data_IF_849881015657
#
_entry.id   IF_849881015657
#
_cell.length_a   1.000
_cell.length_b   1.000
_cell.length_c   1.000
_cell.angle_alpha   90.00
_cell.angle_beta   90.00
_cell.angle_gamma   90.00
#
_symmetry.space_group_name_H-M   'P 1'
#
loop_
_entity.id
_entity.type
_entity.pdbx_description
1 polymer ?
#
# COMPACT_ATOMS: atom_id res chain seq x y z
N UNK A 1 -31.98 28.36 -2.27
CA UNK A 1 -31.71 28.90 -0.61
C UNK A 1 -32.11 28.19 -0.15
N UNK A 2 -30.60 28.18 1.22
CA UNK A 2 -30.78 26.83 2.45
C UNK A 2 -31.28 25.41 2.61
N UNK A 3 -30.10 24.51 2.61
CA UNK A 3 -29.75 24.05 3.98
C UNK A 3 -30.53 24.01 5.27
N UNK A 4 -30.67 22.52 5.51
CA UNK A 4 -30.08 22.11 7.16
C UNK A 4 -30.71 21.08 8.17
N UNK A 5 -30.10 20.04 7.71
CA UNK A 5 -28.64 19.21 8.41
C UNK A 5 -29.32 19.12 9.76
N UNK A 6 -28.79 17.14 10.01
CA UNK A 6 -27.93 16.91 11.30
C UNK A 6 -29.31 16.61 12.40
N UNK A 7 -29.86 15.19 11.96
CA UNK A 7 -30.66 14.76 13.06
C UNK A 7 -29.29 14.11 13.99
N UNK A 8 -28.61 14.72 15.12
CA UNK A 8 -27.50 14.26 16.05
C UNK A 8 -28.66 13.63 17.56
N UNK A 9 -28.90 12.21 17.52
CA UNK A 9 -29.78 11.97 18.62
C UNK A 9 -28.77 12.05 20.16
N UNK A 10 -29.36 13.10 21.15
CA UNK A 10 -28.98 13.28 22.56
C UNK A 10 -29.39 12.00 23.19
N UNK A 11 -28.63 11.08 23.78
CA UNK A 11 -28.83 10.12 24.57
C UNK A 11 -28.89 11.48 26.32
N UNK A 12 -30.38 11.30 26.68
CA UNK A 12 -30.89 12.33 27.74
C UNK A 12 -30.62 11.13 28.64
N UNK A 13 -29.97 10.70 30.03
CA UNK A 13 -29.77 10.54 31.03
C UNK A 13 -30.71 10.96 32.50
N UNK A 14 -31.68 10.32 32.65
CA UNK A 14 -32.77 10.56 33.75
C UNK A 14 -32.35 10.11 34.68
N UNK A 15 -31.78 10.95 35.92
CA UNK A 15 -31.46 10.29 36.68
C UNK A 15 -32.64 10.70 38.05
N UNK A 16 -33.46 9.35 38.63
CA UNK A 16 -34.55 9.62 39.47
C UNK A 16 -33.78 9.59 40.86
N UNK A 17 -33.50 10.43 41.40
CA UNK A 17 -32.94 10.37 42.77
C UNK A 17 -32.85 12.05 43.90
N UNK A 18 -33.41 12.34 44.67
CA UNK A 18 -33.32 13.39 45.60
C UNK A 18 -32.22 14.05 45.75
N UNK A 19 -31.10 13.80 44.97
CA UNK A 19 -29.80 14.48 44.90
C UNK A 19 -29.67 16.41 45.09
N UNK A 20 -29.07 16.30 46.15
CA UNK A 20 -28.86 17.76 46.19
C UNK A 20 -27.71 18.55 45.13
N UNK A 21 -28.47 19.88 43.79
CA UNK A 21 -27.63 20.00 42.87
C UNK A 21 -26.36 20.39 43.13
N UNK A 22 -25.71 20.92 43.99
CA UNK A 22 -24.46 21.29 44.77
C UNK A 22 -23.77 19.86 44.67
N UNK A 23 -24.38 18.29 44.92
CA UNK A 23 -23.71 17.03 44.61
C UNK A 23 -23.55 16.75 43.41
N UNK A 24 -24.22 16.66 42.31
CA UNK A 24 -24.54 16.70 40.87
C UNK A 24 -23.28 17.37 40.35
N UNK A 25 -23.44 18.57 40.28
CA UNK A 25 -22.24 19.55 39.92
C UNK A 25 -20.63 19.28 40.22
N UNK A 26 -20.44 18.51 41.32
CA UNK A 26 -19.09 18.28 41.64
C UNK A 26 -18.80 16.80 41.09
N UNK A 27 -19.58 16.07 41.11
CA UNK A 27 -19.68 14.62 40.44
C UNK A 27 -18.96 14.99 39.20
N UNK A 28 -20.00 16.07 37.73
CA UNK A 28 -19.50 16.65 36.99
C UNK A 28 -18.32 17.10 36.36
N UNK A 29 -17.62 17.54 37.60
CA UNK A 29 -16.40 18.15 37.94
C UNK A 29 -15.14 17.27 37.47
N UNK A 30 -15.48 16.18 38.69
CA UNK A 30 -14.64 15.21 39.24
C UNK A 30 -14.26 14.33 37.77
N UNK A 31 -15.42 13.52 37.42
CA UNK A 31 -15.65 13.03 36.28
C UNK A 31 -14.55 13.52 34.60
N UNK A 32 -15.09 15.05 34.79
CA UNK A 32 -14.53 15.63 33.48
C UNK A 32 -12.89 15.96 34.04
N UNK A 33 -12.32 16.17 34.84
CA UNK A 33 -11.27 15.86 35.25
C UNK A 33 -10.21 14.74 35.44
N UNK A 34 -11.11 13.76 35.56
CA UNK A 34 -10.50 12.23 35.22
C UNK A 34 -10.29 12.08 33.82
N UNK A 35 -11.51 12.38 33.04
CA UNK A 35 -11.56 11.99 31.70
C UNK A 35 -10.36 12.45 30.88
N UNK A 36 -9.69 14.21 31.46
CA UNK A 36 -8.70 14.65 30.68
C UNK A 36 -7.47 14.05 31.04
N UNK A 37 -7.07 13.69 32.05
CA UNK A 37 -5.85 12.66 32.70
C UNK A 37 -5.48 11.03 32.29
N UNK A 38 -6.41 10.74 31.44
CA UNK A 38 -6.32 9.32 31.06
C UNK A 38 -5.74 9.22 29.66
N UNK A 39 -5.16 10.13 28.65
CA UNK A 39 -4.73 10.28 27.41
C UNK A 39 -3.06 10.35 27.22
N UNK A 40 -2.09 9.40 28.02
CA UNK A 40 -1.11 9.13 27.96
C UNK A 40 -0.23 8.23 28.40
N UNK A 41 -0.75 6.80 28.22
CA UNK A 41 -0.50 5.61 28.84
C UNK A 41 -0.30 4.61 27.47
N UNK A 42 -0.56 4.74 26.01
CA UNK A 42 -0.40 3.56 25.23
C UNK A 42 0.25 4.54 23.81
N UNK A 43 1.24 5.22 23.83
CA UNK A 43 1.76 5.59 22.93
C UNK A 43 3.53 4.65 23.58
N UNK A 44 3.69 4.02 23.18
CA UNK A 44 4.82 3.71 22.87
C UNK A 44 6.05 4.94 21.85
N UNK A 45 6.26 5.60 22.35
CA UNK A 45 6.94 6.40 21.03
C UNK A 45 8.23 5.67 21.94
N UNK A 46 8.82 4.87 20.86
CA UNK A 46 10.07 4.50 21.48
C UNK A 46 11.12 5.38 20.89
N UNK A 47 11.71 6.16 21.70
CA UNK A 47 12.71 7.20 21.66
C UNK A 47 13.70 6.97 21.98
N UNK A 48 14.07 5.41 21.41
CA UNK A 48 15.74 5.49 20.52
C UNK A 48 15.57 6.10 19.19
N UNK A 49 16.71 6.52 19.05
CA UNK A 49 16.91 7.55 17.98
C UNK A 49 16.54 7.00 16.53
N UNK A 50 15.75 6.01 16.13
CA UNK A 50 15.36 5.00 14.93
C UNK A 50 14.44 5.54 14.73
N UNK A 51 14.52 6.07 13.25
CA UNK A 51 12.86 6.39 12.25
C UNK A 51 12.56 5.16 11.70
N UNK A 52 11.13 4.95 11.77
CA UNK A 52 10.67 3.80 11.08
C UNK A 52 9.64 4.35 9.85
N UNK A 53 9.72 3.61 9.22
CA UNK A 53 9.53 4.16 7.92
C UNK A 53 8.60 2.66 7.21
N UNK A 54 6.55 2.97 7.55
CA UNK A 54 6.13 1.65 7.44
C UNK A 54 5.35 1.82 5.95
N UNK A 55 5.25 0.47 5.17
CA UNK A 55 4.84 0.79 3.74
C UNK A 55 4.19 -0.65 3.40
N UNK A 56 2.78 -0.40 3.18
CA UNK A 56 2.02 -2.00 2.65
C UNK A 56 1.96 -1.59 0.96
N UNK A 57 2.06 -3.00 0.92
CA UNK A 57 1.55 -3.28 -0.91
C UNK A 57 0.30 -3.81 -0.68
N UNK A 58 -1.08 -3.63 -1.38
CA UNK A 58 -2.60 -3.94 -1.10
C UNK A 58 -2.77 -4.67 -2.39
N UNK A 59 -2.96 -5.87 -2.47
CA UNK A 59 -3.64 -6.80 -2.78
C UNK A 59 -3.05 -6.98 -4.61
N UNK A 60 -1.77 -7.41 -4.37
CA UNK A 60 -1.13 -7.66 -6.16
C UNK A 60 -2.01 -9.03 -6.26
N UNK A 61 -3.00 -9.08 -6.92
CA UNK A 61 -3.58 -9.97 -7.35
C UNK A 61 -3.06 -10.28 -8.73
N UNK A 62 -2.29 -11.55 -9.06
CA UNK A 62 -1.64 -11.90 -10.24
C UNK A 62 -2.58 -12.50 -11.27
N UNK A 63 -2.30 -11.82 -13.07
CA UNK A 63 -3.36 -12.53 -14.07
C UNK A 63 -3.14 -13.41 -14.83
N UNK A 64 -3.01 -14.65 -15.21
CA UNK A 64 -2.68 -15.79 -15.63
C UNK A 64 -2.89 -15.81 -16.99
N UNK A 65 -2.48 -15.76 -18.44
CA UNK A 65 -2.77 -15.88 -19.60
C UNK A 65 -2.03 -17.05 -19.97
N UNK A 66 -2.92 -18.09 -20.54
CA UNK A 66 -2.46 -19.18 -21.54
C UNK A 66 -2.82 -19.38 -23.13
N UNK A 67 -1.76 -19.64 -23.56
CA UNK A 67 -1.91 -19.59 -25.11
C UNK A 67 -1.39 -21.07 -25.95
N UNK A 68 -1.23 -22.09 -24.80
CA UNK A 68 -1.27 -23.15 -24.77
C UNK A 68 0.30 -24.17 -25.42
N UNK A 69 1.28 -23.09 -24.96
CA UNK A 69 2.89 -23.08 -24.40
C UNK A 69 3.44 -22.74 -23.51
N UNK A 70 2.64 -21.40 -23.16
CA UNK A 70 3.45 -21.05 -22.37
C UNK A 70 2.36 -19.94 -21.23
N UNK A 71 2.33 -20.12 -20.24
CA UNK A 71 1.83 -19.23 -19.34
C UNK A 71 2.41 -17.14 -19.14
N UNK A 72 1.98 -16.41 -19.67
CA UNK A 72 2.48 -15.25 -18.99
C UNK A 72 1.73 -14.66 -18.20
N UNK A 73 2.31 -14.20 -17.03
CA UNK A 73 1.97 -13.53 -15.79
C UNK A 73 1.58 -12.23 -16.28
N UNK A 74 0.72 -11.25 -15.74
CA UNK A 74 0.82 -10.12 -15.55
C UNK A 74 0.37 -9.57 -13.55
N UNK A 75 0.27 -8.39 -13.80
CA UNK A 75 0.08 -7.73 -12.54
C UNK A 75 -0.10 -5.96 -12.67
N UNK A 76 -1.07 -5.25 -11.81
CA UNK A 76 -0.98 -4.24 -11.75
C UNK A 76 0.38 -3.55 -11.03
N UNK A 77 0.63 -2.25 -11.57
CA UNK A 77 1.30 -1.36 -11.19
C UNK A 77 2.85 -2.38 -11.07
N UNK A 78 3.08 -3.69 -11.83
CA UNK A 78 4.40 -3.54 -11.96
C UNK A 78 5.02 -3.81 -13.09
N UNK A 79 6.72 -4.09 -12.97
CA UNK A 79 7.37 -4.29 -14.13
C UNK A 79 7.96 -5.82 -13.83
N UNK A 80 8.49 -6.22 -15.01
CA UNK A 80 8.40 -7.03 -15.65
C UNK A 80 10.34 -7.70 -15.49
N UNK A 81 11.08 -8.59 -13.98
CA UNK A 81 12.22 -9.10 -13.88
C UNK A 81 12.59 -9.53 -14.79
N UNK A 82 13.94 -8.82 -15.50
CA UNK A 82 14.48 -9.10 -17.07
C UNK A 82 15.54 -9.78 -16.77
N UNK A 83 15.91 -11.28 -17.35
CA UNK A 83 16.92 -12.23 -16.78
C UNK A 83 17.00 -12.98 -18.11
N UNK A 84 17.61 -13.08 -19.26
CA UNK A 84 17.51 -13.47 -20.13
C UNK A 84 17.78 -15.41 -19.82
N UNK A 85 16.15 -15.86 -21.23
CA UNK A 85 16.27 -17.23 -20.73
C UNK A 85 15.01 -17.32 -19.32
N UNK A 86 15.39 -16.88 -18.29
CA UNK A 86 14.68 -17.13 -16.68
C UNK A 86 13.12 -16.74 -17.36
N UNK A 87 11.96 -16.73 -16.27
CA UNK A 87 10.87 -17.02 -16.28
C UNK A 87 10.28 -15.57 -16.21
N UNK A 88 9.60 -14.95 -17.13
CA UNK A 88 9.31 -13.39 -16.98
C UNK A 88 8.07 -13.18 -16.16
N UNK A 89 8.67 -12.62 -14.67
CA UNK A 89 7.78 -12.57 -13.53
C UNK A 89 7.50 -11.41 -13.06
N UNK A 90 6.10 -10.91 -12.59
CA UNK A 90 6.17 -9.37 -12.49
C UNK A 90 6.75 -9.02 -11.12
N UNK A 91 7.18 -7.67 -11.35
CA UNK A 91 8.06 -7.22 -9.49
C UNK A 91 7.10 -5.94 -9.89
N UNK A 92 7.29 -5.54 -8.37
CA UNK A 92 6.29 -4.28 -7.90
C UNK A 92 7.77 -3.76 -6.93
N UNK A 93 7.77 -2.57 -7.43
CA UNK A 93 8.59 -1.56 -7.00
C UNK A 93 8.44 -0.48 -6.31
N UNK A 94 8.90 -0.68 -4.84
CA UNK A 94 8.53 0.77 -3.96
C UNK A 94 9.60 1.85 -3.44
N UNK A 95 9.64 2.91 -4.72
CA UNK A 95 10.75 3.75 -3.62
C UNK A 95 10.29 4.36 -2.01
N UNK A 96 11.36 4.20 -1.46
CA UNK A 96 11.26 5.03 0.04
C UNK A 96 12.39 6.10 0.39
N UNK A 97 11.93 7.20 0.27
CA UNK A 97 12.45 8.09 0.22
C UNK A 97 13.06 8.34 1.60
N UNK A 98 14.96 8.68 2.31
CA UNK A 98 14.99 8.96 3.23
C UNK A 98 15.90 10.03 3.91
N UNK A 99 15.99 10.87 5.10
CA UNK A 99 16.72 12.32 5.00
C UNK A 99 18.34 12.11 4.49
N UNK A 100 18.78 13.05 4.18
CA UNK A 100 20.16 13.03 4.19
C UNK A 100 21.05 12.10 5.09
N UNK A 101 22.06 11.68 5.76
CA UNK A 101 23.08 11.07 6.40
C UNK A 101 22.14 9.86 7.14
N UNK A 102 21.29 9.48 6.89
CA UNK A 102 20.14 8.12 7.39
C UNK A 102 21.12 7.14 7.38
N UNK A 103 21.24 5.97 8.13
CA UNK A 103 21.72 4.75 7.72
C UNK A 103 20.28 3.48 7.86
N UNK A 104 20.05 2.97 7.01
CA UNK A 104 19.07 1.78 7.02
C UNK A 104 19.91 1.12 7.77
N UNK A 105 19.36 0.33 8.69
CA UNK A 105 19.85 -0.78 9.90
C UNK A 105 18.81 -2.15 9.88
N UNK A 106 18.03 -2.05 9.32
CA UNK A 106 16.93 -2.70 9.50
C UNK A 106 15.89 -3.09 8.36
N UNK A 107 15.55 -3.83 7.26
CA UNK A 107 14.09 -4.07 6.56
C UNK A 107 13.44 -5.10 6.85
N UNK A 108 12.46 -5.22 7.08
CA UNK A 108 11.50 -6.28 7.86
C UNK A 108 10.56 -6.59 6.93
N UNK A 109 10.11 -7.42 6.38
CA UNK A 109 9.26 -7.51 5.24
C UNK A 109 8.38 -8.47 5.60
N UNK A 110 6.60 -8.92 5.66
CA UNK A 110 5.87 -9.56 6.18
C UNK A 110 4.97 -9.42 4.36
N UNK A 111 4.81 -10.78 4.63
CA UNK A 111 4.37 -11.09 3.57
C UNK A 111 3.37 -12.84 3.84
N UNK A 112 2.42 -13.07 2.78
CA UNK A 112 1.38 -13.67 2.95
C UNK A 112 1.86 -14.62 1.18
N UNK A 113 1.67 -16.69 1.68
CA UNK A 113 1.87 -16.88 0.33
C UNK A 113 0.79 -17.84 -0.13
N UNK A 114 0.65 -17.63 -1.89
CA UNK A 114 -0.50 -18.16 -2.18
C UNK A 114 0.38 -19.30 -3.27
N UNK A 115 -0.33 -20.21 -3.59
CA UNK A 115 0.29 -21.21 -4.64
C UNK A 115 -0.59 -21.77 -5.56
N UNK A 116 0.01 -21.42 -6.66
CA UNK A 116 -0.68 -21.44 -8.40
C UNK A 116 -0.70 -22.43 -9.17
N UNK A 117 -1.35 -23.57 -9.11
CA UNK A 117 -0.90 -25.05 -10.35
C UNK A 117 -1.03 -24.43 -11.54
N UNK A 118 0.53 -24.19 -12.63
CA UNK A 118 0.02 -23.95 -13.62
C UNK A 118 0.19 -25.15 -15.05
N UNK A 119 -0.88 -24.72 -16.14
CA UNK A 119 -0.79 -26.05 -17.33
C UNK A 119 0.68 -25.92 -17.89
N UNK A 120 0.98 -24.78 -18.12
CA UNK A 120 2.47 -25.01 -18.63
C UNK A 120 3.83 -24.01 -17.92
N UNK A 121 4.76 -23.81 -18.61
CA UNK A 121 5.67 -23.10 -18.14
C UNK A 121 5.63 -21.32 -18.23
N UNK A 122 6.32 -20.80 -17.36
CA UNK A 122 5.75 -19.36 -17.22
C UNK A 122 6.67 -18.83 -18.60
N UNK A 123 6.33 -17.82 -19.81
CA UNK A 123 7.17 -17.36 -20.61
C UNK A 123 8.48 -16.86 -20.29
N UNK A 124 9.76 -17.51 -21.11
CA UNK A 124 10.89 -16.82 -20.59
C UNK A 124 11.49 -15.66 -21.58
N UNK A 125 12.13 -14.86 -20.80
CA UNK A 125 12.77 -13.90 -20.82
C UNK A 125 13.56 -13.87 -22.62
N UNK A 126 13.17 -12.77 -23.18
CA UNK A 126 13.75 -12.71 -24.34
C UNK A 126 14.88 -12.12 -24.14
N UNK A 127 16.08 -12.31 -25.03
CA UNK A 127 17.46 -12.04 -25.30
C UNK A 127 17.17 -10.33 -25.53
N UNK A 128 17.99 -9.99 -25.22
CA UNK A 128 17.86 -8.66 -25.32
C UNK A 128 19.16 -8.27 -26.60
N UNK A 129 18.18 -7.46 -27.66
CA UNK A 129 18.40 -7.61 -28.85
C UNK A 129 19.19 -5.97 -28.57
N UNK A 130 20.53 -6.04 -28.94
CA UNK A 130 21.43 -5.10 -29.46
C UNK A 130 21.02 -4.66 -30.61
N UNK A 131 21.02 -3.84 -31.06
CA UNK A 131 20.46 -3.00 -33.04
C UNK A 131 21.47 -1.98 -33.25
N UNK A 132 22.80 -2.23 -34.05
CA UNK A 132 23.46 -1.21 -34.18
C UNK A 132 22.73 -0.51 -34.96
N UNK A 133 23.30 0.84 -34.78
CA UNK A 133 22.94 2.71 -34.88
C UNK A 133 21.67 2.63 -36.34
N UNK A 134 22.57 1.71 -37.55
CA UNK A 134 22.09 1.43 -38.63
C UNK A 134 20.19 0.76 -38.83
N UNK A 135 20.39 -0.25 -38.02
CA UNK A 135 19.38 -1.04 -37.89
C UNK A 135 17.50 -0.24 -37.04
N UNK A 136 18.09 0.90 -35.99
CA UNK A 136 16.97 2.10 -35.83
C UNK A 136 16.66 2.90 -36.85
N UNK A 137 17.47 2.89 -37.93
CA UNK A 137 16.71 3.74 -39.31
C UNK A 137 15.85 3.09 -40.25
N UNK A 138 16.20 1.73 -40.07
CA UNK A 138 15.65 0.48 -41.48
C UNK A 138 14.30 0.34 -40.53
N UNK A 139 14.52 0.73 -38.95
CA UNK A 139 13.13 -0.02 -38.92
C UNK A 139 11.82 1.28 -38.60
N UNK A 140 12.18 2.00 -38.46
CA UNK A 140 11.74 3.38 -38.39
C UNK A 140 11.41 3.73 -39.65
N UNK A 141 11.97 3.84 -40.65
CA UNK A 141 11.61 3.95 -42.30
C UNK A 141 10.49 2.93 -42.44
N UNK A 142 10.34 1.75 -42.25
CA UNK A 142 9.54 0.57 -42.52
C UNK A 142 8.42 0.67 -41.40
N UNK A 143 8.10 1.41 -40.41
CA UNK A 143 6.84 1.72 -39.66
C UNK A 143 5.99 2.65 -40.51
N UNK A 144 7.13 3.50 -41.24
CA UNK A 144 6.27 4.84 -42.10
C UNK A 144 5.64 4.45 -43.37
N UNK A 145 6.48 3.25 -43.56
CA UNK A 145 6.44 2.82 -45.14
C UNK A 145 4.84 2.09 -45.51
N UNK A 146 4.22 1.27 -43.80
CA UNK A 146 3.39 1.39 -43.85
C UNK A 146 1.76 1.93 -43.62
N UNK A 147 1.88 2.95 -43.78
CA UNK A 147 0.63 4.09 -43.73
C UNK A 147 0.32 4.21 -44.92
N UNK A 148 1.33 3.96 -46.06
CA UNK A 148 0.64 4.75 -47.34
C UNK A 148 0.01 3.96 -47.98
#
# INVERSE_FOLDING_TARGET
MRQTLLNTKYIIIFIRGNIKTKKIISLIIITAFISNGLIILGQSQDNSGFLFKSSSISDPTPFFYDDGKYVKIEMNNSTIFYDEGKPMLPVITKIMTFPFGSKIIDVNIQYDTETHNLSYDIYPCPPLKIYENNDYMTSINSFYDEKT
#
